data_IF_190472198840
#
_entry.id   IF_190472198840
#
_cell.length_a   1.000
_cell.length_b   1.000
_cell.length_c   1.000
_cell.angle_alpha   90.00
_cell.angle_beta   90.00
_cell.angle_gamma   90.00
#
_symmetry.space_group_name_H-M   'P 1'
#
loop_
_entity.id
_entity.type
_entity.pdbx_description
1 polymer ?
#
# COMPACT_ATOMS: atom_id res chain seq x y z
N UNK A 1 -9.54 -2.06 22.94
CA UNK A 1 -8.45 -1.32 23.36
C UNK A 1 -7.48 -1.15 21.83
N UNK A 2 -6.99 -1.54 20.82
CA UNK A 2 -6.29 -1.37 19.78
C UNK A 2 -7.37 -0.14 19.04
N UNK A 3 -8.61 -0.65 18.50
CA UNK A 3 -9.34 0.97 17.92
C UNK A 3 -9.79 1.89 19.19
N UNK A 4 -9.77 1.69 20.18
CA UNK A 4 -10.20 2.39 21.05
C UNK A 4 -9.05 3.50 21.33
N UNK A 5 -7.91 3.15 21.44
CA UNK A 5 -6.25 3.75 21.78
C UNK A 5 -6.11 4.68 20.08
N UNK A 6 -6.93 4.16 19.19
CA UNK A 6 -6.58 4.82 17.57
C UNK A 6 -7.56 6.10 17.66
N UNK A 7 -8.61 5.79 18.15
CA UNK A 7 -9.62 7.15 17.84
C UNK A 7 -8.98 7.91 19.09
N UNK A 8 -8.20 7.51 20.16
CA UNK A 8 -7.75 8.84 21.45
C UNK A 8 -6.45 8.94 20.59
N UNK A 9 -6.29 8.38 19.80
CA UNK A 9 -4.98 9.11 19.25
C UNK A 9 -5.56 9.89 18.00
N UNK A 10 -6.39 9.63 17.36
CA UNK A 10 -6.99 10.58 16.27
C UNK A 10 -7.52 11.60 17.10
N UNK A 11 -7.89 11.92 18.35
CA UNK A 11 -8.08 13.48 19.11
C UNK A 11 -6.88 13.95 19.90
N UNK A 12 -5.50 13.60 18.71
CA UNK A 12 -4.30 14.27 18.97
C UNK A 12 -3.88 13.97 19.97
N UNK A 13 -3.98 12.89 20.81
CA UNK A 13 -3.73 12.50 22.56
C UNK A 13 -2.17 11.29 21.25
N UNK A 14 -1.37 11.84 21.57
CA UNK A 14 -0.19 11.21 21.41
C UNK A 14 0.48 10.12 22.28
N UNK A 15 0.05 9.94 23.39
CA UNK A 15 0.16 8.60 24.43
C UNK A 15 -0.04 7.38 24.08
N UNK A 16 -0.96 7.22 23.11
CA UNK A 16 -1.61 6.01 22.68
C UNK A 16 -1.47 5.58 21.82
N UNK A 17 0.19 5.88 20.69
CA UNK A 17 0.53 5.67 19.68
C UNK A 17 1.38 4.54 19.36
N UNK A 18 1.95 4.06 20.56
CA UNK A 18 2.73 2.87 21.27
C UNK A 18 1.37 1.74 21.56
N UNK A 19 0.34 2.40 22.10
CA UNK A 19 -1.06 1.25 22.42
C UNK A 19 -1.36 0.23 21.24
N UNK A 20 -1.68 1.93 20.24
CA UNK A 20 -2.54 1.03 19.05
C UNK A 20 -1.85 -0.33 18.81
N UNK A 21 -0.30 0.10 18.34
CA UNK A 21 0.42 -0.79 17.96
C UNK A 21 0.90 -1.91 18.69
N UNK A 22 1.15 -2.26 20.00
CA UNK A 22 0.75 -2.66 20.94
C UNK A 22 -0.49 -4.09 21.17
N UNK A 23 -1.29 -3.14 20.85
CA UNK A 23 -2.64 -3.91 21.28
C UNK A 23 -3.07 -4.34 19.76
N UNK A 24 -2.70 -3.96 18.76
CA UNK A 24 -2.69 -4.63 16.97
C UNK A 24 -2.04 -5.65 17.21
N UNK A 25 -0.56 -6.15 17.47
CA UNK A 25 -0.01 -6.84 17.63
C UNK A 25 0.15 -7.65 18.82
N UNK A 26 -0.97 -8.03 19.88
CA UNK A 26 -0.98 -8.57 20.86
C UNK A 26 -2.33 -9.41 20.29
N UNK A 27 -3.25 -8.49 19.43
CA UNK A 27 -4.64 -8.96 18.51
C UNK A 27 -4.30 -10.35 17.55
N UNK A 28 -3.29 -9.93 16.73
CA UNK A 28 -2.74 -10.37 16.16
C UNK A 28 -2.12 -11.72 16.25
N UNK A 29 -1.62 -11.81 17.32
CA UNK A 29 -0.62 -13.29 17.80
C UNK A 29 -1.66 -13.94 18.48
N UNK A 30 -2.84 -13.29 19.72
CA UNK A 30 -3.41 -13.91 20.09
C UNK A 30 -4.72 -14.89 19.10
N UNK A 31 -5.02 -13.68 17.86
CA UNK A 31 -5.75 -14.32 17.06
C UNK A 31 -5.09 -15.46 16.45
N UNK A 32 -3.49 -15.47 15.89
CA UNK A 32 -2.75 -16.43 15.27
C UNK A 32 -2.46 -18.09 16.05
N UNK A 33 -2.76 -17.58 17.66
CA UNK A 33 -2.77 -18.48 18.86
C UNK A 33 -4.03 -19.42 19.07
N UNK A 34 -5.50 -18.57 18.86
CA UNK A 34 -6.84 -19.03 18.69
C UNK A 34 -7.00 -19.97 17.16
N UNK A 35 -6.33 -19.71 16.52
CA UNK A 35 -6.30 -20.21 14.93
C UNK A 35 -5.59 -21.54 15.20
N UNK A 36 -4.03 -21.76 15.82
CA UNK A 36 -3.86 -23.03 15.95
C UNK A 36 -3.71 -23.65 16.70
N UNK A 37 -4.74 -23.25 18.38
CA UNK A 37 -5.59 -24.09 19.10
C UNK A 37 -6.83 -25.12 18.01
N UNK A 38 -7.46 -24.08 17.37
CA UNK A 38 -8.73 -24.48 17.05
C UNK A 38 -8.67 -25.89 16.53
N UNK A 39 -6.95 -25.59 15.26
CA UNK A 39 -7.05 -26.28 14.57
C UNK A 39 -6.39 -27.95 15.09
N UNK A 40 -5.84 -27.90 16.64
CA UNK A 40 -5.72 -29.24 17.42
C UNK A 40 -7.08 -30.01 17.78
N UNK A 41 -8.27 -29.01 17.84
CA UNK A 41 -9.05 -29.43 18.73
C UNK A 41 -10.81 -29.93 17.95
N UNK A 42 -10.55 -29.73 16.83
CA UNK A 42 -12.14 -30.01 16.09
C UNK A 42 -12.20 -30.52 14.70
N UNK A 43 -13.22 -31.94 15.05
CA UNK A 43 -13.57 -32.78 13.95
C UNK A 43 -14.92 -32.22 13.67
N UNK A 44 -15.60 -31.12 13.83
CA UNK A 44 -16.44 -30.69 13.33
C UNK A 44 -16.98 -29.51 12.92
N UNK A 45 -16.40 -28.01 13.04
CA UNK A 45 -16.54 -27.09 12.71
C UNK A 45 -16.12 -26.19 12.22
N UNK A 46 -14.54 -27.01 10.74
CA UNK A 46 -14.20 -26.81 9.80
C UNK A 46 -14.01 -25.54 8.71
N UNK A 47 -14.74 -24.99 9.05
CA UNK A 47 -14.96 -23.77 7.91
C UNK A 47 -14.95 -22.50 7.95
N UNK A 48 -15.50 -22.19 9.14
CA UNK A 48 -15.99 -20.28 9.01
C UNK A 48 -14.43 -20.14 10.17
N UNK A 49 -14.37 -20.28 10.99
CA UNK A 49 -12.92 -19.62 11.23
C UNK A 49 -11.97 -19.60 11.15
N UNK A 50 -11.51 -20.64 9.92
CA UNK A 50 -10.70 -20.53 8.85
C UNK A 50 -10.88 -19.24 7.56
N UNK A 51 -12.08 -18.87 7.82
CA UNK A 51 -12.86 -17.85 7.07
C UNK A 51 -12.92 -16.77 7.23
N UNK A 52 -13.06 -16.25 8.90
CA UNK A 52 -13.03 -15.13 9.58
C UNK A 52 -11.36 -15.11 9.79
N UNK A 53 -10.88 -15.72 9.85
CA UNK A 53 -9.02 -15.91 9.92
C UNK A 53 -8.60 -15.44 8.46
N UNK A 54 -8.82 -15.86 7.61
CA UNK A 54 -8.07 -15.33 6.40
C UNK A 54 -8.85 -13.84 6.36
N UNK A 55 -10.16 -13.26 6.00
CA UNK A 55 -10.44 -12.03 6.37
C UNK A 55 -9.29 -10.99 7.02
N UNK A 56 -9.68 -11.67 8.52
CA UNK A 56 -9.22 -10.54 9.37
C UNK A 56 -7.51 -10.08 8.51
N UNK A 57 -6.74 -11.18 8.76
CA UNK A 57 -5.39 -11.37 8.16
C UNK A 57 -5.52 -10.55 7.23
N UNK A 58 -6.14 -10.89 5.96
CA UNK A 58 -5.78 -10.08 4.44
C UNK A 58 -6.37 -8.34 4.85
N UNK A 59 -7.45 -8.52 5.57
CA UNK A 59 -8.04 -6.57 6.15
C UNK A 59 -6.74 -5.90 6.84
N UNK A 60 -5.99 -6.43 8.16
CA UNK A 60 -5.39 -6.04 8.39
C UNK A 60 -3.81 -5.95 7.83
N UNK A 61 -3.21 -7.00 6.84
CA UNK A 61 -2.23 -7.19 6.09
C UNK A 61 -2.25 -5.69 4.84
N UNK A 62 -3.50 -5.55 4.17
CA UNK A 62 -3.33 -4.56 3.13
C UNK A 62 -3.41 -3.23 4.06
N UNK A 63 -4.44 -3.33 5.36
CA UNK A 63 -4.25 -1.33 5.62
C UNK A 63 -2.77 -1.48 6.24
N UNK A 64 -1.96 -2.39 6.71
CA UNK A 64 -0.48 -2.37 7.12
C UNK A 64 0.46 -1.89 5.36
N UNK A 65 0.40 -2.47 4.53
CA UNK A 65 1.25 -2.63 3.74
C UNK A 65 0.94 -1.05 2.90
N UNK A 66 -0.54 -0.80 2.83
CA UNK A 66 -0.76 0.73 2.63
C UNK A 66 -0.57 2.16 2.97
N UNK A 67 -0.44 1.30 4.65
CA UNK A 67 -0.38 2.26 5.70
C UNK A 67 1.32 3.04 5.73
N UNK A 68 2.33 2.28 5.24
CA UNK A 68 3.24 2.23 5.45
C UNK A 68 4.03 3.08 4.20
N UNK A 69 3.34 3.20 3.06
CA UNK A 69 3.53 4.35 1.93
C UNK A 69 3.76 5.81 2.41
N UNK A 70 2.46 6.03 3.50
CA UNK A 70 2.09 7.30 3.82
C UNK A 70 3.26 7.94 4.69
N UNK A 71 3.86 7.03 5.64
CA UNK A 71 4.30 7.19 6.98
C UNK A 71 5.81 6.28 7.43
N UNK A 72 7.15 6.39 7.47
CA UNK A 72 8.06 5.84 7.98
C UNK A 72 8.21 5.16 9.46
N UNK A 73 7.59 4.01 9.20
CA UNK A 73 7.46 3.26 10.85
C UNK A 73 8.99 3.03 10.86
N UNK A 74 9.61 3.34 11.56
CA UNK A 74 10.63 2.31 12.34
C UNK A 74 10.47 1.96 13.88
N UNK A 75 9.29 0.49 13.39
CA UNK A 75 9.55 -0.58 14.25
C UNK A 75 10.69 -1.57 14.21
N UNK A 76 11.32 -1.61 14.66
CA UNK A 76 12.35 -3.08 14.41
C UNK A 76 11.93 -4.09 14.91
N UNK A 77 10.50 -4.73 15.80
CA UNK A 77 9.69 -5.60 16.00
C UNK A 77 8.79 -5.92 14.44
N UNK A 78 8.31 -5.19 13.54
CA UNK A 78 7.61 -5.36 12.77
C UNK A 78 8.31 -6.11 11.65
N UNK A 79 9.36 -7.22 12.47
CA UNK A 79 9.99 -8.12 11.23
C UNK A 79 8.32 -8.44 10.43
N UNK A 80 9.07 -9.25 9.33
CA UNK A 80 8.11 -9.96 8.06
C UNK A 80 7.60 -10.90 9.10
N UNK A 81 6.38 -11.12 10.00
CA UNK A 81 5.67 -12.33 9.96
C UNK A 81 5.10 -12.96 8.73
N UNK A 82 5.45 -14.34 8.65
CA UNK A 82 4.34 -14.86 7.69
C UNK A 82 3.11 -14.95 7.75
N UNK A 83 2.52 -14.21 7.34
CA UNK A 83 0.94 -13.81 7.76
C UNK A 83 -0.11 -14.61 7.62
N UNK A 84 0.26 -15.53 6.29
CA UNK A 84 -0.41 -16.81 6.26
C UNK A 84 0.59 -17.64 7.22
N UNK A 85 -0.76 -18.33 7.63
CA UNK A 85 -0.37 -19.49 8.59
C UNK A 85 0.28 -20.64 7.92
N UNK A 86 1.32 -21.45 8.25
CA UNK A 86 1.92 -22.67 7.21
C UNK A 86 0.58 -23.73 7.01
N UNK A 87 0.42 -23.73 5.89
CA UNK A 87 -0.86 -24.83 5.21
C UNK A 87 -2.00 -23.89 4.70
N UNK A 88 -2.09 -22.67 4.80
CA UNK A 88 -2.93 -22.54 4.27
C UNK A 88 -2.91 -21.95 2.73
N UNK A 89 -3.52 -22.84 1.79
CA UNK A 89 -2.81 -22.44 0.12
C UNK A 89 -4.40 -21.31 0.16
N UNK A 90 -3.11 -19.92 -0.09
CA UNK A 90 -4.00 -18.93 -0.82
C UNK A 90 -3.65 -18.89 -1.76
N UNK A 91 -4.41 -18.68 -3.14
CA UNK A 91 -4.07 -17.89 -4.50
C UNK A 91 -3.41 -16.84 -4.44
N UNK A 92 -2.06 -16.85 -4.20
CA UNK A 92 -1.07 -16.03 -4.51
C UNK A 92 -1.29 -14.87 -5.44
N UNK A 93 -1.71 -15.42 -6.40
CA UNK A 93 -1.63 -14.84 -7.90
C UNK A 93 -3.26 -14.35 -8.76
N UNK A 94 -4.21 -14.63 -7.40
CA UNK A 94 -5.45 -14.97 -7.60
C UNK A 94 -6.01 -13.49 -7.08
N UNK A 95 -6.78 -12.73 -7.66
CA UNK A 95 -7.61 -11.08 -7.49
C UNK A 95 -8.25 -11.75 -6.45
N UNK A 96 -8.08 -10.97 -4.99
CA UNK A 96 -9.35 -11.41 -3.85
C UNK A 96 -10.22 -9.77 -4.45
N UNK A 97 -11.66 -10.50 -4.24
CA UNK A 97 -12.33 -9.12 -4.87
C UNK A 97 -12.55 -8.14 -3.33
N UNK A 98 -12.44 -8.18 -2.18
CA UNK A 98 -12.30 -7.53 -1.41
C UNK A 98 -10.90 -6.95 -1.02
N UNK A 99 -10.36 -7.40 -1.24
CA UNK A 99 -8.73 -6.53 -1.66
C UNK A 99 -9.25 -5.68 -2.81
N UNK A 100 -9.22 -6.23 -3.71
CA UNK A 100 -9.42 -5.46 -5.18
C UNK A 100 -7.78 -5.78 -5.83
N UNK A 101 -6.85 -6.66 -5.21
CA UNK A 101 -5.92 -7.30 -5.75
C UNK A 101 -5.47 -8.53 -5.48
N UNK A 102 -4.16 -8.84 -6.21
CA UNK A 102 -3.79 -10.40 -5.41
C UNK A 102 -2.47 -9.81 -4.32
N UNK A 103 -3.20 -11.63 -3.23
CA UNK A 103 -1.90 -11.41 -2.06
C UNK A 103 -0.36 -11.17 -1.97
N UNK A 104 0.11 -11.40 -3.42
CA UNK A 104 1.66 -11.45 -4.10
C UNK A 104 1.46 -9.75 -4.07
N UNK A 105 0.65 -8.83 -4.61
CA UNK A 105 0.74 -7.69 -4.78
C UNK A 105 0.86 -6.57 -4.02
N UNK A 106 0.33 -7.51 -2.31
CA UNK A 106 0.17 -6.69 -1.54
C UNK A 106 1.87 -7.04 -0.47
N UNK A 107 1.86 -8.69 -1.01
CA UNK A 107 3.35 -8.97 -0.31
C UNK A 107 4.54 -7.71 -0.74
N UNK A 108 4.79 -7.73 -2.04
CA UNK A 108 5.55 -7.04 -2.83
C UNK A 108 5.30 -5.23 -2.45
N UNK A 109 4.83 -5.10 -2.12
CA UNK A 109 4.31 -3.53 -1.44
C UNK A 109 5.18 -3.36 -0.27
N UNK A 110 4.74 -4.42 0.82
CA UNK A 110 5.69 -4.76 2.21
C UNK A 110 6.93 -4.49 2.27
N UNK A 111 7.54 -5.50 1.08
CA UNK A 111 8.66 -6.01 0.80
C UNK A 111 9.35 -4.90 0.28
N UNK A 112 8.44 -3.24 -0.20
CA UNK A 112 9.59 -2.47 -0.79
C UNK A 112 9.91 -1.40 0.56
N UNK A 113 8.54 -1.28 1.38
CA UNK A 113 8.60 -1.02 2.90
C UNK A 113 9.81 -1.36 3.64
N UNK A 114 9.89 -2.68 3.68
CA UNK A 114 10.72 -3.50 4.85
C UNK A 114 12.24 -3.49 3.96
N UNK A 115 12.57 -3.36 3.14
CA UNK A 115 13.69 -3.35 2.15
C UNK A 115 13.88 -1.50 2.28
N UNK A 116 12.95 -0.55 2.19
CA UNK A 116 13.40 1.00 2.48
C UNK A 116 14.13 0.93 3.67
N UNK A 117 13.66 0.60 4.90
CA UNK A 117 13.92 0.51 6.30
C UNK A 117 14.92 0.00 6.43
N UNK A 118 15.69 -1.12 5.53
CA UNK A 118 17.08 -1.72 5.90
C UNK A 118 18.11 -1.03 5.34
N UNK A 119 17.42 -0.14 4.39
CA UNK A 119 18.88 0.92 3.87
C UNK A 119 18.91 1.78 4.63
N UNK A 120 17.90 2.59 5.36
CA UNK A 120 17.88 3.70 6.22
C UNK A 120 18.59 2.93 7.77
N UNK A 121 18.36 1.95 8.30
CA UNK A 121 19.12 1.47 9.40
C UNK A 121 20.55 1.42 9.20
N UNK A 122 21.13 0.69 7.52
CA UNK A 122 22.45 0.72 7.30
C UNK A 122 22.96 2.42 6.94
N UNK A 123 22.01 2.71 6.63
CA UNK A 123 22.77 4.40 6.43
C UNK A 123 23.04 5.40 7.65
N UNK A 124 22.24 4.95 8.58
CA UNK A 124 22.25 5.69 9.90
C UNK A 124 23.45 5.19 10.60
N UNK A 125 24.00 3.71 10.88
CA UNK A 125 24.89 2.82 11.06
C UNK A 125 26.10 3.31 10.73
N UNK A 126 26.72 4.03 9.14
CA UNK A 126 27.72 4.15 8.52
C UNK A 126 28.48 5.28 9.44
N UNK A 127 27.38 6.00 10.38
CA UNK A 127 28.42 7.36 10.79
C UNK A 127 29.04 6.75 12.32
N UNK A 128 28.87 5.76 12.36
CA UNK A 128 29.70 5.22 13.68
C UNK A 128 30.95 3.81 12.58
N UNK A 129 32.09 4.12 12.94
CA UNK A 129 33.23 3.74 12.45
C UNK A 129 32.94 2.18 12.55
N UNK A 130 33.29 1.15 11.78
CA UNK A 130 33.65 0.10 11.60
C UNK A 130 33.06 -1.06 10.16
N UNK A 131 34.11 -1.21 10.01
CA UNK A 131 34.81 -2.55 8.68
C UNK A 131 34.23 -2.21 7.49
N UNK A 132 35.08 -2.23 6.57
CA UNK A 132 34.92 -1.70 4.81
C UNK A 132 34.52 -3.07 4.17
N UNK A 133 34.60 -4.08 4.44
CA UNK A 133 33.94 -5.00 4.11
C UNK A 133 32.99 -5.91 3.70
N UNK A 134 32.01 -6.03 4.62
CA UNK A 134 30.89 -6.35 4.55
C UNK A 134 29.67 -5.71 3.70
N UNK A 135 30.16 -3.85 3.51
CA UNK A 135 29.26 -3.50 3.15
C UNK A 135 29.17 -3.36 1.64
N UNK A 136 29.96 -3.94 0.65
CA UNK A 136 29.88 -4.21 -0.45
C UNK A 136 28.71 -5.35 -0.98
N UNK A 137 29.17 -6.38 0.00
CA UNK A 137 28.55 -7.16 -0.03
C UNK A 137 26.75 -7.27 0.19
N UNK A 138 26.57 -6.79 1.36
CA UNK A 138 25.14 -5.56 2.29
C UNK A 138 24.39 -5.25 0.88
N UNK A 139 25.64 -4.34 0.46
CA UNK A 139 24.57 -3.50 -1.06
C UNK A 139 24.42 -4.25 -2.66
N UNK A 140 25.03 -5.53 -2.36
CA UNK A 140 24.91 -5.66 -3.47
C UNK A 140 23.75 -6.83 -3.27
N UNK A 141 23.57 -7.22 -2.01
CA UNK A 141 22.22 -8.60 -1.67
C UNK A 141 21.21 -7.13 -1.66
N UNK A 142 21.09 -5.89 -1.08
CA UNK A 142 19.99 -4.62 -0.98
C UNK A 142 19.72 -4.75 -2.65
N UNK A 143 20.76 -4.86 -3.26
CA UNK A 143 20.35 -3.99 -5.33
C UNK A 143 20.06 -5.24 -5.70
N UNK A 144 20.38 -6.78 -5.36
CA UNK A 144 19.55 -7.78 -5.89
C UNK A 144 17.91 -8.28 -5.49
N UNK A 145 17.94 -7.80 -4.31
CA UNK A 145 16.19 -7.74 -3.26
C UNK A 145 14.98 -6.63 -4.38
N UNK A 146 15.79 -5.33 -4.57
CA UNK A 146 15.20 -4.35 -5.54
C UNK A 146 14.97 -4.88 -6.80
N UNK A 147 15.74 -5.38 -7.66
CA UNK A 147 16.08 -6.09 -8.71
C UNK A 147 14.98 -6.93 -9.02
N UNK A 148 14.72 -8.03 -7.94
CA UNK A 148 13.85 -9.21 -8.05
C UNK A 148 12.69 -8.47 -7.58
N UNK A 149 12.25 -7.91 -7.05
CA UNK A 149 10.67 -7.08 -6.62
C UNK A 149 10.48 -6.19 -7.87
N UNK A 150 11.46 -5.56 -8.47
CA UNK A 150 11.30 -4.76 -9.68
C UNK A 150 10.47 -5.61 -10.76
N UNK A 151 11.74 -6.83 -11.33
CA UNK A 151 10.87 -8.21 -11.71
C UNK A 151 9.63 -9.12 -11.61
N UNK A 152 9.73 -9.12 -10.43
CA UNK A 152 8.67 -9.67 -9.75
C UNK A 152 6.93 -8.56 -10.29
N UNK A 153 7.02 -7.55 -9.93
CA UNK A 153 6.19 -6.55 -10.34
C UNK A 153 5.89 -6.12 -12.07
N UNK A 154 6.61 -6.73 -12.58
CA UNK A 154 6.71 -6.52 -14.01
C UNK A 154 5.85 -7.72 -14.43
N UNK A 155 6.23 -8.74 -14.28
CA UNK A 155 5.76 -10.11 -14.53
C UNK A 155 4.43 -10.20 -13.50
N UNK A 156 4.42 -9.97 -13.00
CA UNK A 156 3.06 -9.92 -12.30
C UNK A 156 1.59 -10.49 -12.49
N UNK A 157 0.98 -11.51 -12.76
CA UNK A 157 -0.03 -11.88 -13.57
C UNK A 157 -0.61 -11.83 -12.25
N UNK A 158 -2.21 -11.24 -12.21
CA UNK A 158 -3.22 -11.40 -11.27
C UNK A 158 -4.31 -11.77 -11.86
N UNK A 159 -4.51 -13.11 -11.67
CA UNK A 159 -5.78 -13.77 -12.13
C UNK A 159 -6.93 -13.74 -11.65
N UNK A 160 -7.77 -13.13 -12.71
CA UNK A 160 -9.40 -13.02 -12.17
C UNK A 160 -10.11 -14.43 -11.32
N UNK A 161 -10.91 -14.31 -10.51
CA UNK A 161 -11.20 -15.40 -9.79
C UNK A 161 -12.18 -16.02 -10.67
N UNK A 162 -11.78 -17.67 -10.94
CA UNK A 162 -12.62 -18.15 -12.19
C UNK A 162 -13.88 -18.46 -11.54
N UNK A 163 -15.13 -18.28 -12.66
CA UNK A 163 -16.27 -18.13 -12.05
C UNK A 163 -16.86 -19.62 -12.06
N UNK A 164 -16.56 -20.54 -11.83
CA UNK A 164 -16.58 -21.75 -11.53
C UNK A 164 -17.48 -22.47 -10.23
N UNK A 165 -18.83 -21.48 -9.70
CA UNK A 165 -19.41 -22.70 -9.28
C UNK A 165 -20.94 -22.43 -9.12
N UNK A 166 -21.25 -21.07 -9.63
CA UNK A 166 -22.74 -20.42 -9.65
C UNK A 166 -22.62 -20.08 -11.66
N UNK A 167 -22.96 -20.84 -12.32
CA UNK A 167 -23.91 -20.67 -13.37
C UNK A 167 -25.04 -20.27 -13.17
N UNK A 168 -25.11 -19.10 -12.72
CA UNK A 168 -27.18 -18.77 -12.70
C UNK A 168 -26.70 -17.30 -13.57
N UNK A 169 -26.90 -16.74 -14.73
CA UNK A 169 -27.15 -16.22 -15.67
C UNK A 169 -26.59 -14.53 -15.07
N UNK A 170 -25.18 -14.65 -15.49
CA UNK A 170 -24.21 -13.37 -15.28
C UNK A 170 -24.94 -12.17 -16.07
N UNK A 171 -26.24 -11.27 -15.85
CA UNK A 171 -26.21 -9.86 -15.91
C UNK A 171 -25.01 -9.75 -16.79
N UNK A 172 -25.17 -8.48 -17.78
CA UNK A 172 -24.49 -7.49 -18.20
C UNK A 172 -23.78 -7.05 -16.69
N UNK A 173 -24.39 -6.72 -15.72
CA UNK A 173 -23.64 -6.00 -14.19
C UNK A 173 -22.47 -7.10 -14.29
N UNK A 174 -22.49 -8.11 -13.84
CA UNK A 174 -21.51 -9.21 -13.49
C UNK A 174 -20.37 -9.09 -14.41
N UNK A 175 -20.22 -8.89 -15.84
CA UNK A 175 -19.32 -8.88 -16.54
C UNK A 175 -18.43 -7.54 -16.22
N UNK A 176 -19.11 -6.35 -16.29
CA UNK A 176 -18.64 -5.23 -15.31
C UNK A 176 -17.81 -5.34 -14.52
N UNK A 177 -18.48 -5.59 -12.99
CA UNK A 177 -17.68 -6.33 -11.90
C UNK A 177 -16.36 -6.76 -12.33
N UNK A 178 -16.04 -7.93 -13.26
CA UNK A 178 -15.32 -8.46 -13.15
C UNK A 178 -13.99 -7.82 -13.65
N UNK A 179 -14.42 -6.90 -15.14
CA UNK A 179 -13.55 -6.20 -15.86
C UNK A 179 -13.22 -5.01 -15.19
N UNK A 180 -13.67 -4.83 -14.15
CA UNK A 180 -13.54 -3.56 -12.65
C UNK A 180 -12.82 -3.78 -12.06
N UNK A 181 -12.19 -5.30 -11.61
CA UNK A 181 -11.78 -5.45 -10.71
C UNK A 181 -10.55 -5.91 -11.10
N UNK A 182 -9.91 -5.96 -12.48
CA UNK A 182 -8.75 -6.18 -13.29
C UNK A 182 -8.45 -4.98 -13.56
N UNK A 183 -9.26 -3.65 -13.99
CA UNK A 183 -8.74 -2.60 -13.76
C UNK A 183 -7.73 -1.96 -12.26
N UNK A 184 -8.77 -2.39 -10.77
CA UNK A 184 -8.49 -2.58 -9.50
C UNK A 184 -6.78 -2.44 -9.77
N UNK A 185 -6.87 -4.21 -9.87
CA UNK A 185 -6.05 -4.76 -9.66
C UNK A 185 -4.36 -4.36 -10.19
N UNK A 186 -4.65 -3.71 -11.94
CA UNK A 186 -3.92 -3.14 -12.82
C UNK A 186 -2.77 -1.79 -12.56
N UNK A 187 -4.13 -1.06 -11.99
CA UNK A 187 -3.97 -0.26 -11.13
C UNK A 187 -3.31 0.18 -9.80
N UNK A 188 -3.31 -1.01 -9.15
CA UNK A 188 -2.74 -1.06 -8.02
C UNK A 188 -0.83 -1.34 -8.03
N UNK A 189 -0.54 -2.47 -9.33
CA UNK A 189 0.35 -2.61 -9.77
C UNK A 189 1.43 -1.50 -10.25
N UNK A 190 0.24 -1.02 -10.97
CA UNK A 190 1.48 -0.14 -11.34
C UNK A 190 1.45 0.75 -10.39
N UNK A 191 0.64 1.43 -9.44
CA UNK A 191 0.98 2.58 -8.45
C UNK A 191 2.19 1.79 -7.59
N UNK A 192 2.82 0.62 -7.22
CA UNK A 192 3.23 -0.07 -6.83
C UNK A 192 5.01 -0.19 -7.74
N UNK A 193 5.15 -0.24 -8.58
CA UNK A 193 6.03 0.44 -9.66
C UNK A 193 6.35 1.62 -9.01
N UNK A 194 5.39 2.80 -9.07
CA UNK A 194 5.86 3.77 -9.08
C UNK A 194 6.43 4.36 -7.67
N UNK A 195 5.95 3.33 -6.41
CA UNK A 195 6.17 3.30 -4.86
C UNK A 195 7.57 3.18 -4.69
N UNK A 196 7.92 1.77 -5.14
CA UNK A 196 8.90 1.45 -5.77
C UNK A 196 10.17 2.38 -5.92
N UNK A 197 9.94 2.48 -7.38
CA UNK A 197 10.97 3.86 -8.23
C UNK A 197 11.32 5.09 -7.18
N UNK A 198 9.72 5.77 -6.43
CA UNK A 198 10.29 7.33 -5.99
C UNK A 198 10.95 6.31 -4.23
N UNK A 199 10.00 5.43 -3.19
CA UNK A 199 10.92 4.73 -2.49
C UNK A 199 12.53 4.34 -2.22
N UNK A 200 12.90 3.39 -3.48
CA UNK A 200 13.84 3.21 -3.59
C UNK A 200 14.77 3.31 -3.95
N UNK A 201 14.30 3.81 -4.88
CA UNK A 201 15.76 4.70 -5.76
C UNK A 201 15.79 6.38 -6.11
N UNK A 202 14.61 6.84 -5.29
CA UNK A 202 14.62 8.09 -5.31
C UNK A 202 14.43 8.98 -6.50
N UNK A 203 13.81 8.11 -7.26
CA UNK A 203 13.78 8.97 -8.93
C UNK A 203 12.24 10.24 -8.27
N UNK A 204 12.46 11.08 -9.12
CA UNK A 204 11.68 12.15 -8.91
C UNK A 204 9.95 12.36 -9.69
N UNK A 205 8.85 12.43 -9.34
CA UNK A 205 8.16 13.06 -9.93
C UNK A 205 7.71 13.23 -10.99
N UNK A 206 7.49 12.96 -12.13
CA UNK A 206 7.11 13.59 -13.51
C UNK A 206 8.41 13.03 -14.07
N UNK A 207 9.66 11.97 -13.70
CA UNK A 207 10.54 11.76 -14.58
C UNK A 207 9.78 10.32 -15.16
N UNK A 208 10.80 9.95 -16.18
CA UNK A 208 10.79 8.37 -16.62
C UNK A 208 11.58 7.47 -15.42
N UNK A 209 10.92 6.44 -15.30
CA UNK A 209 9.58 6.04 -15.60
C UNK A 209 8.30 6.27 -15.24
N UNK A 210 8.52 7.10 -14.33
CA UNK A 210 6.88 7.63 -13.47
C UNK A 210 6.01 7.94 -14.17
N UNK A 211 6.42 8.89 -15.08
CA UNK A 211 5.64 9.62 -15.91
C UNK A 211 4.91 8.56 -16.67
N UNK A 212 4.98 7.95 -17.32
CA UNK A 212 4.89 6.33 -18.25
C UNK A 212 3.82 6.03 -17.61
N UNK A 213 4.56 5.34 -16.14
CA UNK A 213 3.39 4.70 -15.36
C UNK A 213 2.07 5.61 -14.91
N UNK A 214 2.48 6.53 -14.54
CA UNK A 214 1.18 7.53 -14.01
C UNK A 214 0.83 7.94 -15.22
N UNK A 215 0.86 7.89 -16.52
CA UNK A 215 -0.14 8.08 -17.40
C UNK A 215 -1.31 6.79 -18.14
N UNK A 216 -0.56 5.44 -17.24
CA UNK A 216 -1.22 4.56 -17.63
C UNK A 216 -2.29 4.23 -16.15
N UNK A 217 -2.03 4.62 -15.35
CA UNK A 217 -2.57 4.67 -14.31
C UNK A 217 -3.83 5.01 -14.54
N UNK A 218 -3.61 6.76 -14.40
CA UNK A 218 -4.75 7.80 -14.84
C UNK A 218 -5.99 7.42 -16.14
N UNK A 219 -5.26 6.63 -16.78
CA UNK A 219 -6.18 5.97 -18.02
C UNK A 219 -7.02 5.23 -17.53
N UNK A 220 -6.71 4.51 -16.62
CA UNK A 220 -7.63 2.97 -15.62
C UNK A 220 -8.44 3.66 -15.07
N UNK A 221 -8.37 4.46 -14.42
CA UNK A 221 -9.03 5.85 -12.94
C UNK A 221 -10.69 6.02 -13.51
N UNK A 222 -10.92 6.53 -14.66
CA UNK A 222 -12.16 6.70 -15.08
C UNK A 222 -12.89 5.20 -15.37
N UNK A 223 -12.30 3.98 -15.99
CA UNK A 223 -12.71 2.92 -15.81
C UNK A 223 -13.14 1.99 -14.72
N UNK A 224 -13.19 2.64 -13.38
CA UNK A 224 -13.12 2.19 -11.99
C UNK A 224 -13.94 2.89 -11.30
N UNK A 225 -15.37 2.33 -10.60
CA UNK A 225 -16.10 2.91 -10.12
C UNK A 225 -15.95 3.74 -8.23
N UNK A 226 -16.15 5.20 -8.34
CA UNK A 226 -16.05 5.38 -7.64
C UNK A 226 -16.75 5.28 -6.12
N UNK A 227 -17.37 4.27 -6.55
CA UNK A 227 -18.36 3.26 -5.04
C UNK A 227 -17.07 2.45 -5.01
N UNK A 228 -15.90 2.41 -5.07
CA UNK A 228 -14.70 1.03 -4.58
C UNK A 228 -14.00 1.96 -3.75
N UNK A 229 -13.24 1.70 -2.56
CA UNK A 229 -12.70 2.33 -1.98
C UNK A 229 -11.01 2.28 -2.25
N UNK A 230 -11.11 1.40 -3.61
CA UNK A 230 -9.92 0.72 -4.11
C UNK A 230 -8.85 1.95 -5.24
N UNK A 231 -9.51 3.21 -4.93
CA UNK A 231 -8.97 4.07 -5.55
C UNK A 231 -7.87 5.04 -4.74
N UNK A 232 -8.33 5.29 -3.12
CA UNK A 232 -7.61 5.86 -2.28
C UNK A 232 -6.00 5.99 -2.64
N UNK A 233 -5.16 4.72 -2.55
CA UNK A 233 -4.51 4.29 -2.10
C UNK A 233 -3.43 4.87 -3.62
N UNK A 234 -4.02 4.71 -4.72
CA UNK A 234 -3.64 4.93 -6.32
C UNK A 234 -3.78 6.11 -6.15
N UNK A 235 -4.59 7.18 -6.03
CA UNK A 235 -4.96 8.41 -6.27
C UNK A 235 -3.59 9.44 -5.29
N UNK A 236 -3.42 8.38 -3.80
CA UNK A 236 -2.46 9.20 -2.73
C UNK A 236 -1.12 8.78 -3.29
N UNK A 237 -0.87 7.63 -4.34
CA UNK A 237 0.34 7.28 -5.07
C UNK A 237 0.85 8.06 -5.96
N UNK A 238 0.01 8.32 -6.86
CA UNK A 238 -0.45 9.22 -7.91
C UNK A 238 0.26 10.73 -7.59
N UNK A 239 -0.51 11.33 -6.91
CA UNK A 239 -0.67 12.57 -6.54
C UNK A 239 0.89 13.15 -5.27
N UNK A 240 1.36 12.43 -4.86
CA UNK A 240 2.30 12.58 -3.74
C UNK A 240 3.81 11.83 -4.60
N UNK A 241 3.37 11.23 -5.73
CA UNK A 241 4.84 10.76 -6.14
C UNK A 241 4.76 10.32 -7.88
N UNK A 242 3.70 10.38 -8.43
CA UNK A 242 3.62 10.18 -9.60
C UNK A 242 3.73 11.51 -10.38
N UNK A 243 3.02 12.63 -9.83
CA UNK A 243 3.05 13.65 -10.82
C UNK A 243 4.16 15.11 -10.33
N UNK A 244 5.20 15.30 -11.56
CA UNK A 244 5.86 16.30 -11.36
C UNK A 244 5.81 17.45 -11.73
N UNK A 245 6.76 18.50 -11.71
CA UNK A 245 6.94 19.95 -12.11
C UNK A 245 7.13 19.99 -13.60
N UNK A 246 8.27 18.71 -14.25
CA UNK A 246 8.75 18.61 -15.64
C UNK A 246 8.36 19.05 -16.64
N UNK A 247 6.61 18.87 -17.27
CA UNK A 247 5.67 19.04 -17.60
C UNK A 247 4.35 20.32 -17.21
N UNK A 248 4.31 21.63 -17.27
CA UNK A 248 3.35 22.60 -15.94
C UNK A 248 2.25 22.25 -16.45
N UNK A 249 1.66 21.98 -17.85
CA UNK A 249 0.37 22.20 -18.95
C UNK A 249 0.39 20.79 -18.21
N UNK A 250 0.77 19.67 -18.42
CA UNK A 250 0.11 18.55 -18.34
C UNK A 250 0.22 17.92 -16.72
N UNK A 251 1.14 18.53 -15.87
CA UNK A 251 1.25 18.28 -14.75
C UNK A 251 -0.21 18.90 -13.67
N UNK A 252 -0.47 20.16 -14.19
CA UNK A 252 -1.47 20.82 -13.39
C UNK A 252 -2.88 20.28 -13.99
N UNK A 253 -3.06 19.56 -14.77
CA UNK A 253 -4.17 18.69 -15.49
C UNK A 253 -4.50 17.24 -14.73
N UNK A 254 -3.55 16.65 -14.74
CA UNK A 254 -3.31 15.54 -14.02
C UNK A 254 -3.40 16.01 -12.30
N UNK A 255 -3.05 17.04 -11.78
CA UNK A 255 -3.41 17.19 -10.55
C UNK A 255 -4.45 17.47 -10.31
N UNK A 256 -5.63 18.54 -11.15
CA UNK A 256 -6.55 18.92 -11.50
C UNK A 256 -8.03 17.65 -10.81
N UNK A 257 -7.24 16.42 -11.99
CA UNK A 257 -7.93 15.00 -11.88
C UNK A 257 -7.60 14.18 -11.14
N UNK A 258 -6.55 14.18 -10.59
CA UNK A 258 -6.52 13.85 -8.84
C UNK A 258 -7.23 14.18 -7.68
N UNK A 259 -7.17 15.77 -7.61
CA UNK A 259 -7.71 16.17 -6.60
C UNK A 259 -9.34 16.31 -6.95
N UNK A 260 -9.63 16.66 -8.18
CA UNK A 260 -11.49 15.87 -8.59
C UNK A 260 -11.57 14.65 -7.96
N UNK A 261 -10.86 13.22 -8.22
CA UNK A 261 -11.32 12.05 -8.10
C UNK A 261 -11.34 12.02 -6.27
N UNK A 262 -9.96 12.39 -5.90
CA UNK A 262 -10.26 12.75 -3.95
C UNK A 262 -11.49 12.99 -3.63
N UNK A 263 -11.97 14.66 -4.04
CA UNK A 263 -13.36 14.90 -3.64
C UNK A 263 -14.15 14.49 -3.63
N UNK A 264 -14.15 13.52 -5.32
CA UNK A 264 -15.73 12.72 -5.26
C UNK A 264 -15.75 11.87 -4.75
N UNK A 265 -14.46 11.02 -4.52
CA UNK A 265 -14.19 9.72 -3.63
C UNK A 265 -14.85 10.15 -2.19
N UNK A 266 -14.00 11.27 -1.11
CA UNK A 266 -14.33 11.74 -0.27
C UNK A 266 -16.33 12.13 -0.34
N UNK A 267 -16.59 13.10 -0.98
CA UNK A 267 -18.09 12.83 -1.04
C UNK A 267 -19.02 11.61 -0.68
N UNK A 268 -18.51 11.33 -1.70
CA UNK A 268 -19.49 9.39 -1.65
C UNK A 268 -19.68 8.83 -0.58
N UNK A 269 -18.75 9.30 0.45
CA UNK A 269 -17.99 7.85 1.58
C UNK A 269 -17.68 8.79 2.77
N UNK A 270 -17.97 10.09 2.54
CA UNK A 270 -17.96 11.04 3.93
C UNK A 270 -16.48 10.08 4.45
N UNK A 271 -15.45 9.79 4.58
CA UNK A 271 -14.31 8.48 4.93
C UNK A 271 -13.23 9.54 5.70
N UNK A 272 -13.08 9.67 6.75
CA UNK A 272 -11.91 10.67 7.81
C UNK A 272 -10.42 10.02 6.80
N UNK A 273 -10.38 9.31 6.37
CA UNK A 273 -8.79 8.30 5.89
C UNK A 273 -8.96 9.12 4.28
N UNK A 274 -9.87 10.03 3.55
CA UNK A 274 -9.76 9.79 2.31
C UNK A 274 -9.77 11.26 2.13
N UNK A 275 -10.52 12.49 3.35
CA UNK A 275 -10.03 13.73 3.39
C UNK A 275 -8.39 13.54 3.97
N UNK A 276 -7.77 13.12 5.03
CA UNK A 276 -6.60 12.78 5.15
C UNK A 276 -5.79 12.91 4.10
N UNK A 277 -6.22 11.92 3.38
CA UNK A 277 -4.97 11.65 2.35
C UNK A 277 -5.20 12.90 1.03
N UNK A 278 -6.23 13.35 1.00
CA UNK A 278 -6.42 14.27 0.08
C UNK A 278 -5.59 15.73 0.88
N UNK A 279 -5.95 15.73 2.08
CA UNK A 279 -5.10 17.22 2.65
C UNK A 279 -3.46 17.05 2.54
N UNK A 280 -3.24 15.36 2.74
CA UNK A 280 -1.64 15.27 2.89
C UNK A 280 -1.16 15.75 1.42
N UNK A 281 -2.02 15.40 0.04
CA UNK A 281 -1.35 15.51 -1.31
C UNK A 281 -1.71 16.99 -1.45
N UNK A 282 -2.61 17.74 -1.02
CA UNK A 282 -2.72 19.34 -1.28
C UNK A 282 -0.94 20.01 -0.42
N UNK A 283 -1.36 19.55 0.71
CA UNK A 283 -0.01 20.03 1.52
C UNK A 283 2.11 19.63 0.84
N UNK A 284 1.65 18.43 -0.06
CA UNK A 284 2.90 18.22 -0.63
C UNK A 284 2.93 18.89 -1.78
N UNK A 285 1.81 19.06 -2.69
CA UNK A 285 2.17 20.38 -3.62
C UNK A 285 1.99 21.56 -3.10
N UNK A 286 1.92 22.37 -2.44
CA UNK A 286 1.99 23.53 -1.42
C UNK A 286 3.02 23.81 -1.17
N UNK A 287 4.09 22.79 -0.76
CA UNK A 287 5.18 22.44 -0.22
C UNK A 287 6.53 22.46 -1.08
N UNK A 288 6.24 21.68 -2.13
CA UNK A 288 7.04 21.67 -3.52
C UNK A 288 6.56 22.87 -4.12
N UNK A 289 5.81 23.57 -4.55
CA UNK A 289 5.47 24.46 -5.23
C UNK A 289 6.45 26.15 -4.87
N UNK A 290 6.22 25.95 -3.54
CA UNK A 290 6.70 27.18 -2.53
C UNK A 290 8.79 26.77 -2.39
N UNK A 291 8.79 25.55 -3.06
CA UNK A 291 10.66 25.20 -3.00
C UNK A 291 10.94 25.94 -4.36
N UNK A 292 10.35 26.59 -5.50
CA UNK A 292 10.17 26.54 -6.58
C UNK A 292 10.71 25.37 -7.46
N UNK A 293 10.87 25.88 -8.88
CA UNK A 293 11.14 25.23 -10.12
C UNK A 293 12.45 24.01 -10.18
N UNK A 294 13.52 24.11 -8.93
CA UNK A 294 14.40 23.36 -9.05
C UNK A 294 14.10 22.27 -8.08
N UNK A 295 13.21 22.56 -6.99
CA UNK A 295 13.06 21.27 -6.04
C UNK A 295 11.91 20.40 -7.15
N UNK A 296 12.71 19.48 -6.92
CA UNK A 296 12.16 18.26 -7.73
C UNK A 296 11.34 17.07 -6.99
N UNK A 297 11.32 17.30 -5.74
CA UNK A 297 10.60 16.26 -4.95
C UNK A 297 11.04 14.81 -4.72
N UNK A 298 9.94 14.51 -3.61
CA UNK A 298 10.15 12.71 -4.12
C UNK A 298 9.15 12.07 -2.69
N UNK A 299 9.74 10.94 -2.49
CA UNK A 299 8.51 10.12 -1.10
C UNK A 299 9.10 11.00 0.29
N UNK A 300 10.03 11.13 0.38
CA UNK A 300 10.30 11.90 1.60
C UNK A 300 9.67 13.16 1.95
N UNK A 301 8.87 14.27 0.81
CA UNK A 301 7.99 15.11 1.49
C UNK A 301 6.81 14.70 2.21
N UNK A 302 6.68 13.44 2.02
CA UNK A 302 5.42 13.21 2.76
C UNK A 302 5.13 13.15 4.06
N UNK A 303 6.65 13.00 4.56
CA UNK A 303 7.37 12.63 6.02
C UNK A 303 7.16 14.00 6.21
N UNK A 304 7.48 14.88 6.01
CA UNK A 304 7.96 16.40 6.49
C UNK A 304 6.33 17.19 6.30
N UNK A 305 5.20 17.08 5.77
CA UNK A 305 3.40 17.00 6.25
C UNK A 305 2.98 15.73 7.13
N UNK A 306 3.79 16.05 8.31
CA UNK A 306 2.40 15.58 9.08
C UNK A 306 1.49 14.64 8.83
N UNK A 307 2.49 13.72 8.26
CA UNK A 307 1.50 12.64 7.75
C UNK A 307 1.23 11.07 8.29
N UNK A 308 1.08 11.26 9.79
CA UNK A 308 0.95 10.03 10.73
C UNK A 308 -0.35 9.85 10.60
N UNK A 309 -0.85 8.23 10.54
CA UNK A 309 -1.73 7.89 10.89
C UNK A 309 -3.22 7.46 9.78
N UNK A 310 -2.47 7.73 8.43
CA UNK A 310 -3.13 7.17 7.21
C UNK A 310 -3.66 6.13 7.20
N UNK A 311 -4.89 5.52 7.16
CA UNK A 311 -4.99 4.08 6.53
C UNK A 311 -5.89 4.52 4.78
N UNK A 312 -5.13 4.30 3.96
CA UNK A 312 -5.01 4.29 2.39
C UNK A 312 -6.03 3.27 2.09
N UNK A 313 -6.66 2.16 2.75
CA UNK A 313 -7.84 1.27 2.23
C UNK A 313 -8.94 2.08 2.30
#
# INVERSE_FOLDING_TARGET
MAISSYQLYMLKDKRFERDIWMYRAKALRGFQYEIARFREDSQSSKGWEQVIATLIMLTFFDHEAFARTAYDILDPHAACVSWFPPGLEVGMTVIDALLGCSPELISLILEISNLAEQRLSVASATNGIFEGKSWRERGQVTCAWRNNIERRLYFLEQVLPCSTSLSIDCDQHGQSAIEELGYIAETRRLSALVYMYSRLDRIPPGFSPIDNLTSQILALIPKISLRSHALLWPLFVVGTMGIGVVNPESGDAQRIFVMERLVSLQQTRQLKNVRRAREIVEAVWKMRDLQGPEYMGGWYDIGRVESYGVSLC
#
